data_IF_950254813072
#
_entry.id   IF_950254813072
#
_cell.length_a   1.000
_cell.length_b   1.000
_cell.length_c   1.000
_cell.angle_alpha   90.00
_cell.angle_beta   90.00
_cell.angle_gamma   90.00
#
_symmetry.space_group_name_H-M   'P 1'
#
loop_
_entity.id
_entity.type
_entity.pdbx_description
1 polymer ?
#
# COMPACT_ATOMS: atom_id res chain seq x y z
N UNK A 1 -13.09 -15.73 -3.53
CA UNK A 1 -14.02 -15.70 -2.48
C UNK A 1 -13.80 -17.10 -1.45
N UNK A 2 -13.87 -18.48 -2.03
CA UNK A 2 -13.90 -19.73 -1.37
C UNK A 2 -12.65 -19.83 -0.82
N UNK A 3 -11.01 -19.72 -1.03
CA UNK A 3 -10.29 -20.20 -0.11
C UNK A 3 -10.36 -19.09 0.54
N UNK A 4 -10.39 -17.97 0.74
CA UNK A 4 -10.74 -17.55 1.86
C UNK A 4 -11.01 -17.50 3.23
N UNK A 5 -11.82 -18.26 3.10
CA UNK A 5 -12.67 -18.90 4.34
C UNK A 5 -12.15 -19.91 5.05
N UNK A 6 -11.58 -20.71 4.06
CA UNK A 6 -11.02 -21.87 4.64
C UNK A 6 -9.64 -21.59 5.31
N UNK A 7 -8.90 -21.03 5.03
CA UNK A 7 -7.34 -20.04 5.51
C UNK A 7 -8.01 -19.78 6.92
N UNK A 8 -9.00 -18.60 7.00
CA UNK A 8 -9.46 -18.20 8.30
C UNK A 8 -9.60 -19.37 9.46
N UNK A 9 -11.14 -20.46 8.80
CA UNK A 9 -11.37 -21.46 9.76
C UNK A 9 -10.05 -22.40 10.16
N UNK A 10 -9.22 -22.42 9.58
CA UNK A 10 -7.66 -23.06 9.85
C UNK A 10 -6.97 -22.45 11.12
N UNK A 11 -6.67 -20.79 10.98
CA UNK A 11 -5.93 -20.08 11.46
C UNK A 11 -6.48 -20.16 12.98
N UNK A 12 -8.46 -19.66 12.87
CA UNK A 12 -9.17 -19.71 13.81
C UNK A 12 -8.87 -20.91 14.94
N UNK A 13 -9.02 -21.95 14.14
CA UNK A 13 -8.54 -23.58 14.56
C UNK A 13 -6.91 -23.68 15.59
N UNK A 14 -6.54 -22.98 15.10
CA UNK A 14 -4.93 -23.45 15.21
C UNK A 14 -4.75 -21.97 16.76
N UNK A 15 -5.59 -21.14 16.54
CA UNK A 15 -5.63 -20.35 17.65
C UNK A 15 -6.37 -21.15 19.01
N UNK A 16 -7.43 -21.51 18.81
CA UNK A 16 -8.05 -22.81 19.95
C UNK A 16 -7.16 -23.92 20.03
N UNK A 17 -6.31 -24.34 19.72
CA UNK A 17 -5.33 -25.48 19.89
C UNK A 17 -4.40 -24.81 20.56
N UNK A 18 -4.27 -23.51 20.81
CA UNK A 18 -2.80 -23.06 21.60
C UNK A 18 -1.59 -22.98 20.68
N UNK A 19 -1.57 -23.22 19.33
CA UNK A 19 -0.70 -22.99 18.44
C UNK A 19 -0.05 -21.73 17.96
N UNK A 20 -1.05 -21.12 18.25
CA UNK A 20 -0.53 -19.50 17.99
C UNK A 20 -0.93 -18.47 19.14
N UNK A 21 -0.50 -17.44 19.12
CA UNK A 21 -0.80 -16.57 21.00
C UNK A 21 -2.44 -16.05 20.39
N UNK A 22 -3.28 -15.99 21.91
CA UNK A 22 -4.59 -15.83 21.57
C UNK A 22 -4.82 -14.40 21.66
N UNK A 23 -3.73 -13.46 21.34
CA UNK A 23 -4.12 -12.25 21.14
C UNK A 23 -3.56 -11.81 19.32
N UNK A 24 -3.96 -12.45 18.40
CA UNK A 24 -2.97 -12.46 17.24
C UNK A 24 -4.41 -11.36 16.90
N UNK A 25 -4.63 -10.90 15.58
CA UNK A 25 -5.81 -10.09 15.29
C UNK A 25 -5.60 -10.94 14.07
N UNK A 26 -6.42 -12.14 13.77
CA UNK A 26 -6.53 -13.26 12.31
C UNK A 26 -7.80 -12.51 11.76
N UNK A 27 -8.72 -11.48 12.09
CA UNK A 27 -9.52 -11.05 11.60
C UNK A 27 -8.59 -9.52 10.79
N UNK A 28 -7.80 -9.37 11.17
CA UNK A 28 -6.95 -8.36 10.88
C UNK A 28 -6.18 -8.73 9.65
N UNK A 29 -5.26 -10.09 9.61
CA UNK A 29 -4.81 -10.70 8.54
C UNK A 29 -5.75 -10.25 7.41
N UNK A 30 -6.50 -10.11 6.89
CA UNK A 30 -7.25 -10.03 5.71
C UNK A 30 -7.65 -9.07 5.39
N UNK A 31 -7.49 -7.51 6.77
CA UNK A 31 -8.19 -6.56 6.10
C UNK A 31 -7.19 -5.92 4.75
N UNK A 32 -7.90 -6.03 3.51
CA UNK A 32 -6.93 -5.47 2.31
C UNK A 32 -6.68 -3.93 2.86
N UNK A 33 -5.22 -3.56 2.83
CA UNK A 33 -4.84 -1.95 2.91
C UNK A 33 -5.21 -1.78 1.60
N UNK A 34 -6.52 -1.10 2.12
CA UNK A 34 -6.46 -0.34 0.62
C UNK A 34 -5.78 0.14 -0.67
N UNK A 35 -5.56 0.26 -1.73
CA UNK A 35 -4.95 0.94 -2.64
C UNK A 35 -4.93 2.16 -2.49
N UNK A 36 -5.51 3.24 -2.23
CA UNK A 36 -5.51 4.42 -1.69
C UNK A 36 -4.60 4.69 -0.27
N UNK A 37 -4.56 3.67 0.76
CA UNK A 37 -3.86 3.74 1.59
C UNK A 37 -2.41 3.47 1.22
N UNK A 38 -2.17 2.62 0.38
CA UNK A 38 -0.64 1.57 -0.04
C UNK A 38 -0.54 2.95 -0.90
N UNK A 39 -0.98 3.34 -1.49
CA UNK A 39 -0.60 4.79 -2.51
C UNK A 39 -0.14 5.66 -1.70
N UNK A 40 -1.02 6.26 -0.21
CA UNK A 40 -0.31 7.38 0.37
C UNK A 40 1.07 7.08 1.01
N UNK A 41 0.97 5.95 1.57
CA UNK A 41 2.19 5.22 2.38
C UNK A 41 2.96 5.43 1.30
N UNK A 42 2.73 5.15 -0.03
CA UNK A 42 4.15 4.80 -1.37
C UNK A 42 4.71 6.69 -1.43
N UNK A 43 3.73 7.68 -1.14
CA UNK A 43 4.21 8.43 -2.05
C UNK A 43 4.73 9.30 -0.35
N UNK A 44 4.26 9.02 0.59
CA UNK A 44 5.31 9.55 1.94
C UNK A 44 6.62 8.96 1.75
N UNK A 45 6.81 7.86 1.94
CA UNK A 45 8.25 7.14 1.73
C UNK A 45 9.18 7.61 0.83
N UNK A 46 8.40 7.84 -0.19
CA UNK A 46 8.99 8.45 -1.47
C UNK A 46 9.58 9.93 -0.97
N UNK A 47 8.91 10.95 -0.61
CA UNK A 47 8.89 12.15 0.01
C UNK A 47 10.13 12.23 0.90
N UNK A 48 10.26 11.47 1.72
CA UNK A 48 11.24 10.92 2.59
C UNK A 48 12.24 10.65 2.20
N UNK A 49 12.41 9.69 1.53
CA UNK A 49 13.46 9.02 0.95
C UNK A 49 14.54 10.63 -0.04
N UNK A 50 13.23 11.44 -0.53
CA UNK A 50 13.30 12.86 -1.32
C UNK A 50 14.34 13.87 0.06
N UNK A 51 13.61 14.03 1.17
CA UNK A 51 13.86 15.07 1.94
C UNK A 51 15.28 14.67 2.25
N UNK A 52 15.50 13.27 2.90
CA UNK A 52 16.65 13.07 2.99
C UNK A 52 18.31 12.91 2.47
N UNK A 53 17.74 12.34 1.31
CA UNK A 53 18.56 12.03 0.29
C UNK A 53 18.87 12.51 -0.81
N UNK A 54 17.91 13.26 -1.41
CA UNK A 54 17.53 13.95 -3.02
C UNK A 54 18.20 12.86 -4.11
N UNK A 55 17.30 11.62 -3.46
CA UNK A 55 18.13 10.52 -4.41
C UNK A 55 17.11 10.63 -5.49
N UNK A 56 15.97 10.92 -5.82
CA UNK A 56 15.42 11.03 -7.15
C UNK A 56 16.12 12.45 -7.70
N UNK A 57 16.15 12.92 -7.51
CA UNK A 57 16.18 14.33 -7.69
C UNK A 57 17.91 14.21 -8.62
N UNK A 58 18.88 13.73 -8.23
CA UNK A 58 20.35 13.07 -7.96
C UNK A 58 21.31 12.13 -8.35
N UNK A 59 20.09 11.46 -8.22
CA UNK A 59 20.71 9.66 -8.19
C UNK A 59 20.15 9.15 -9.92
N UNK A 60 20.09 7.85 -10.09
CA UNK A 60 20.21 7.19 -11.53
C UNK A 60 18.68 7.60 -12.07
N UNK A 61 19.03 8.34 -13.37
CA UNK A 61 17.93 8.14 -14.13
C UNK A 61 16.48 7.17 -14.18
N UNK A 62 16.88 5.93 -13.79
CA UNK A 62 15.74 5.05 -14.00
C UNK A 62 15.59 4.95 -12.32
N UNK A 63 15.92 5.06 -11.48
CA UNK A 63 14.81 5.10 -10.06
C UNK A 63 13.49 5.54 -9.76
N UNK A 64 13.74 7.37 -10.77
CA UNK A 64 12.78 7.90 -10.91
C UNK A 64 11.55 7.55 -11.59
N UNK A 65 12.37 7.16 -12.74
CA UNK A 65 11.10 6.54 -13.39
C UNK A 65 10.35 5.17 -13.28
N UNK A 66 11.03 4.44 -12.32
CA UNK A 66 10.27 3.16 -11.34
C UNK A 66 9.58 3.54 -10.51
N UNK A 67 9.86 4.48 -9.93
CA UNK A 67 8.85 5.04 -8.91
C UNK A 67 7.95 5.45 -9.29
N UNK A 68 7.97 6.70 -10.53
CA UNK A 68 6.80 7.13 -11.26
C UNK A 68 5.91 5.80 -11.82
N UNK A 69 6.49 4.92 -12.67
CA UNK A 69 5.25 4.05 -13.04
C UNK A 69 4.59 3.35 -12.03
N UNK A 70 5.21 3.18 -10.95
CA UNK A 70 4.44 2.07 -9.57
C UNK A 70 3.74 3.62 -9.17
N UNK A 71 3.80 4.53 -9.19
CA UNK A 71 2.63 5.73 -8.91
C UNK A 71 1.82 5.31 -9.23
N UNK A 72 1.73 5.79 -10.88
CA UNK A 72 1.08 5.71 -11.75
C UNK A 72 -0.30 4.31 -12.00
N UNK A 73 0.46 3.30 -11.81
CA UNK A 73 -0.17 1.87 -11.72
C UNK A 73 -1.08 2.35 -10.12
N UNK A 74 -0.36 2.60 -9.39
CA UNK A 74 -1.43 2.64 -8.13
C UNK A 74 -2.44 3.62 -7.84
N UNK A 75 -2.46 4.55 -8.67
CA UNK A 75 -3.10 5.49 -9.27
C UNK A 75 -4.55 5.45 -10.10
N UNK A 76 -4.07 4.10 -10.89
CA UNK A 76 -5.02 3.88 -11.29
C UNK A 76 -5.88 2.81 -10.91
N UNK A 77 -4.82 1.80 -10.39
CA UNK A 77 -5.53 0.91 -9.27
C UNK A 77 -6.98 1.74 -8.08
N UNK A 78 -6.35 2.82 -7.93
CA UNK A 78 -7.21 3.54 -6.66
C UNK A 78 -8.29 4.31 -7.87
N UNK A 79 -8.60 4.76 -8.74
CA UNK A 79 -9.67 5.27 -9.72
C UNK A 79 -10.24 4.15 -9.96
N UNK A 80 -9.87 2.95 -10.21
CA UNK A 80 -10.79 1.79 -10.54
C UNK A 80 -12.00 1.09 -9.37
N UNK A 81 -10.81 1.75 -8.08
CA UNK A 81 -11.18 0.90 -7.01
C UNK A 81 -12.54 1.87 -6.35
N UNK A 82 -12.30 2.89 -6.26
CA UNK A 82 -13.26 4.47 -5.91
C UNK A 82 -14.73 4.34 -6.46
N UNK A 83 -15.90 3.66 -5.58
CA UNK A 83 -16.81 4.36 -5.27
C UNK A 83 -17.28 5.82 -5.13
N UNK A 84 -17.85 6.25 -5.66
CA UNK A 84 -17.80 8.09 -5.53
C UNK A 84 -18.41 8.65 -3.96
N UNK A 85 -17.66 8.40 -2.46
CA UNK A 85 -18.29 8.45 -1.29
C UNK A 85 -16.72 7.85 -0.46
N UNK A 86 -15.55 8.43 -1.21
CA UNK A 86 -14.08 8.45 -0.09
C UNK A 86 -13.84 9.57 0.01
N UNK A 87 -14.04 9.79 1.12
CA UNK A 87 -13.63 11.62 1.64
C UNK A 87 -12.66 11.69 2.24
N UNK A 88 -11.41 10.84 2.67
CA UNK A 88 -10.06 10.66 2.83
C UNK A 88 -9.61 11.91 1.62
N UNK A 89 -8.33 12.38 2.31
CA UNK A 89 -7.60 13.38 0.86
C UNK A 89 -6.49 12.51 1.14
N UNK A 90 -6.02 12.12 -0.14
CA UNK A 90 -5.12 11.22 -0.73
C UNK A 90 -3.75 12.58 -0.86
N UNK A 91 -2.24 12.22 -0.63
CA UNK A 91 -1.33 13.26 -1.20
C UNK A 91 -1.20 13.13 -2.30
N UNK A 92 -1.23 14.34 -3.01
CA UNK A 92 -0.80 14.49 -4.58
C UNK A 92 0.55 13.51 -4.78
N UNK A 93 0.76 13.54 -6.30
CA UNK A 93 1.83 13.12 -6.97
C UNK A 93 2.79 13.79 -6.62
N UNK A 94 4.32 13.19 -6.12
CA UNK A 94 5.58 13.92 -5.44
C UNK A 94 6.11 14.60 -7.01
N UNK A 95 6.29 15.88 -6.53
CA UNK A 95 6.40 16.82 -7.71
C UNK A 95 8.12 16.60 -8.39
N UNK A 96 8.93 16.35 -7.56
CA UNK A 96 10.33 15.27 -8.02
C UNK A 96 9.59 13.91 -9.08
N UNK A 97 8.72 13.67 -8.97
CA UNK A 97 8.84 12.36 -10.12
C UNK A 97 7.74 12.97 -11.16
N UNK A 98 7.50 14.40 -11.79
CA UNK A 98 6.64 14.93 -12.84
C UNK A 98 7.92 14.67 -14.09
N UNK A 99 7.14 14.04 -15.08
CA UNK A 99 8.12 14.11 -16.58
C UNK A 99 8.07 15.92 -16.80
N UNK A 100 9.94 15.40 -17.09
CA UNK A 100 10.35 16.97 -17.39
C UNK A 100 9.81 16.92 -18.94
#
# INVERSE_FOLDING_TARGET
MRLLSLQYRVLKMAQRLRLLPPNLPIDKLHSPISIRHRLDEYREMLEDIENQTQFFSNGPHWSKNHALTLDDFLGQLEALSTTPHSTRHLRPQPSFLSKR
#
